data_IF_359590447537
#
_entry.id   IF_359590447537
#
_cell.length_a   1.000
_cell.length_b   1.000
_cell.length_c   1.000
_cell.angle_alpha   90.00
_cell.angle_beta   90.00
_cell.angle_gamma   90.00
#
_symmetry.space_group_name_H-M   'P 1'
#
loop_
_entity.id
_entity.type
_entity.pdbx_description
1 polymer ?
#
# COMPACT_ATOMS: atom_id res chain seq x y z
N UNK A 1 -68.81 -10.06 14.24
CA UNK A 1 -67.78 -9.37 15.43
C UNK A 1 -66.63 -9.09 14.51
N UNK A 2 -66.47 -8.38 14.60
CA UNK A 2 -65.42 -7.41 14.12
C UNK A 2 -63.97 -8.35 12.99
N UNK A 3 -64.37 -7.65 11.92
CA UNK A 3 -63.07 -7.22 11.16
C UNK A 3 -61.76 -6.29 11.66
N UNK A 4 -60.84 -7.20 11.43
CA UNK A 4 -59.12 -5.75 12.07
C UNK A 4 -58.82 -5.79 10.98
N UNK A 5 -59.15 -4.75 9.90
CA UNK A 5 -58.57 -3.93 9.39
C UNK A 5 -57.49 -2.83 9.93
N UNK A 6 -56.34 -3.08 9.60
CA UNK A 6 -55.34 -2.10 10.02
C UNK A 6 -55.09 -0.79 9.65
N UNK A 7 -55.07 0.33 9.82
CA UNK A 7 -55.45 1.32 9.98
C UNK A 7 -54.76 1.75 8.83
N UNK A 8 -54.54 2.48 7.48
CA UNK A 8 -53.99 2.45 6.58
C UNK A 8 -52.89 3.69 6.76
N UNK A 9 -53.21 4.42 7.87
CA UNK A 9 -52.49 6.08 8.16
C UNK A 9 -50.88 5.63 8.92
N UNK A 10 -51.05 4.59 9.37
CA UNK A 10 -49.14 4.63 10.07
C UNK A 10 -48.26 4.18 8.51
N UNK A 11 -48.91 3.81 7.41
CA UNK A 11 -48.00 3.13 6.06
C UNK A 11 -47.39 5.45 6.03
N UNK A 12 -48.42 5.52 5.57
CA UNK A 12 -48.13 7.21 4.92
C UNK A 12 -47.38 7.66 5.57
N UNK A 13 -47.05 7.99 6.89
CA UNK A 13 -45.74 9.01 7.61
C UNK A 13 -44.38 7.87 7.60
N UNK A 14 -44.16 6.58 7.66
CA UNK A 14 -42.91 6.13 7.46
C UNK A 14 -42.21 6.33 6.00
N UNK A 15 -43.23 6.72 4.64
CA UNK A 15 -42.33 6.73 3.99
C UNK A 15 -42.55 8.40 3.49
N UNK A 16 -43.28 8.68 4.17
CA UNK A 16 -42.97 10.82 4.27
C UNK A 16 -41.35 11.22 4.90
N UNK A 17 -41.14 10.22 6.14
CA UNK A 17 -39.56 10.55 6.39
C UNK A 17 -38.42 9.89 5.61
N UNK A 18 -38.84 8.80 5.44
CA UNK A 18 -37.80 8.54 3.79
C UNK A 18 -37.57 9.05 3.13
N UNK A 19 -38.52 9.54 2.30
CA UNK A 19 -38.48 10.78 0.95
C UNK A 19 -37.81 11.83 1.78
N UNK A 20 -38.13 12.66 2.57
CA UNK A 20 -37.02 13.78 3.20
C UNK A 20 -35.69 13.39 3.63
N UNK A 21 -35.27 12.26 4.18
CA UNK A 21 -34.02 12.17 4.39
C UNK A 21 -33.10 12.06 3.14
N UNK A 22 -33.52 11.25 2.31
CA UNK A 22 -32.87 11.15 0.86
C UNK A 22 -32.92 12.60 -0.13
N UNK A 23 -33.61 12.99 0.01
CA UNK A 23 -33.85 14.51 -0.32
C UNK A 23 -32.45 15.62 -0.05
N UNK A 24 -32.06 15.24 2.00
CA UNK A 24 -30.98 16.47 2.20
C UNK A 24 -30.10 15.43 1.68
N UNK A 25 -29.39 14.44 1.87
CA UNK A 25 -28.82 13.49 1.29
C UNK A 25 -28.06 14.14 -0.39
N UNK A 26 -29.15 13.89 -0.98
CA UNK A 26 -28.94 14.14 -2.75
C UNK A 26 -28.39 15.85 -2.63
N UNK A 27 -28.83 16.71 -2.00
CA UNK A 27 -28.85 18.09 -2.18
C UNK A 27 -27.67 18.62 -1.75
N UNK A 28 -26.84 17.80 -0.82
CA UNK A 28 -25.27 18.29 0.04
C UNK A 28 -24.26 17.44 -0.92
N UNK A 29 -24.97 16.34 -1.27
CA UNK A 29 -23.64 16.00 -2.74
C UNK A 29 -23.54 17.01 -4.01
N UNK A 30 -25.01 17.11 -4.46
CA UNK A 30 -24.54 18.41 -5.34
C UNK A 30 -24.05 19.07 -5.30
N UNK A 31 -24.59 20.20 -3.44
CA UNK A 31 -23.16 21.11 -3.28
C UNK A 31 -21.94 21.16 -3.33
N UNK A 32 -21.54 19.50 -2.77
CA UNK A 32 -20.20 19.70 -2.53
C UNK A 32 -19.11 19.38 -3.96
N UNK A 33 -19.98 18.98 -5.10
CA UNK A 33 -19.07 18.65 -6.35
C UNK A 33 -18.92 19.96 -7.27
N UNK A 34 -20.34 20.90 -6.78
CA UNK A 34 -20.32 22.36 -7.60
C UNK A 34 -19.67 23.48 -6.80
N UNK A 35 -18.96 23.21 -5.53
CA UNK A 35 -18.19 23.95 -4.72
C UNK A 35 -16.30 23.43 -5.37
N UNK A 36 -16.27 22.53 -5.57
CA UNK A 36 -15.05 21.78 -6.09
C UNK A 36 -14.67 22.28 -7.48
N UNK A 37 -15.40 22.47 -8.50
CA UNK A 37 -15.20 22.50 -9.82
C UNK A 37 -15.20 24.34 -9.97
N UNK A 38 -15.51 24.99 -8.93
CA UNK A 38 -15.50 26.55 -8.72
C UNK A 38 -14.34 27.30 -8.45
N UNK A 39 -13.04 26.34 -7.61
CA UNK A 39 -11.74 26.30 -6.82
C UNK A 39 -10.73 26.56 -7.97
N UNK A 40 -10.95 25.54 -8.59
CA UNK A 40 -9.71 25.41 -9.91
C UNK A 40 -9.71 26.01 -11.40
N UNK A 41 -10.67 26.82 -11.54
CA UNK A 41 -10.57 28.16 -12.14
C UNK A 41 -10.32 29.38 -11.91
N UNK A 42 -9.69 29.86 -10.56
CA UNK A 42 -9.62 31.48 -10.55
C UNK A 42 -8.15 30.98 -9.69
N UNK A 43 -7.14 29.81 -10.46
CA UNK A 43 -5.45 29.76 -9.98
C UNK A 43 -5.03 30.19 -11.50
N UNK A 44 -5.95 29.75 -12.51
CA UNK A 44 -5.09 29.80 -13.71
C UNK A 44 -4.41 31.26 -14.19
N UNK A 45 -4.98 32.63 -13.92
CA UNK A 45 -4.80 33.54 -14.17
C UNK A 45 -3.98 34.66 -13.00
N UNK A 46 -2.66 34.45 -12.90
CA UNK A 46 -1.73 35.18 -12.64
C UNK A 46 -0.71 35.37 -12.23
N UNK A 47 0.53 34.95 -13.34
CA UNK A 47 1.71 34.93 -12.67
C UNK A 47 2.74 35.43 -13.58
N UNK A 48 3.59 36.65 -13.43
CA UNK A 48 4.08 37.26 -14.57
C UNK A 48 5.01 36.55 -14.99
N UNK A 49 5.17 36.71 -15.85
CA UNK A 49 7.18 36.03 -16.51
C UNK A 49 8.10 37.09 -16.16
N UNK A 50 8.94 36.87 -15.25
CA UNK A 50 9.63 37.11 -14.66
C UNK A 50 11.23 36.56 -15.97
N UNK A 51 11.73 37.09 -16.23
CA UNK A 51 13.05 36.29 -17.03
C UNK A 51 14.16 36.62 -16.20
N UNK A 52 14.44 35.97 -15.53
CA UNK A 52 16.09 35.84 -14.60
C UNK A 52 16.70 35.42 -15.70
N UNK A 53 18.25 35.56 -15.15
CA UNK A 53 19.59 35.62 -16.34
C UNK A 53 19.85 33.82 -16.45
N UNK A 54 20.25 33.51 -17.50
CA UNK A 54 20.82 32.29 -17.73
C UNK A 54 21.71 31.61 -16.60
N UNK A 55 22.12 30.46 -16.55
CA UNK A 55 22.73 29.68 -15.58
C UNK A 55 23.74 29.57 -16.10
N UNK A 56 25.14 30.55 -15.95
CA UNK A 56 26.28 29.78 -16.28
C UNK A 56 26.96 28.86 -16.32
N UNK A 57 27.12 27.81 -17.65
CA UNK A 57 27.78 26.47 -17.73
C UNK A 57 29.20 26.43 -16.91
N UNK A 58 29.18 26.16 -15.42
CA UNK A 58 29.98 25.08 -14.94
C UNK A 58 30.23 23.52 -15.59
N UNK A 59 30.94 23.28 -16.15
CA UNK A 59 31.59 22.02 -16.25
C UNK A 59 31.80 21.27 -14.66
N UNK A 60 31.05 20.61 -14.01
CA UNK A 60 31.14 19.44 -12.88
C UNK A 60 31.87 18.78 -13.25
N UNK A 61 33.14 18.13 -12.66
CA UNK A 61 33.47 16.77 -13.21
C UNK A 61 32.37 15.35 -13.18
N UNK A 62 32.54 14.04 -13.66
CA UNK A 62 31.60 13.50 -13.61
C UNK A 62 31.56 12.51 -12.41
N UNK A 63 31.19 12.73 -11.59
CA UNK A 63 30.65 12.09 -10.47
C UNK A 63 30.25 10.79 -10.35
N UNK A 64 30.79 9.36 -10.44
CA UNK A 64 30.40 8.12 -11.06
C UNK A 64 28.83 8.67 -11.25
N UNK A 65 27.79 8.49 -12.21
CA UNK A 65 26.22 8.03 -12.37
C UNK A 65 26.26 6.77 -11.63
N UNK A 66 25.57 7.00 -10.42
CA UNK A 66 24.39 6.25 -9.62
C UNK A 66 23.41 5.53 -10.71
N UNK A 67 23.64 5.03 -11.48
CA UNK A 67 22.12 4.76 -12.40
C UNK A 67 21.17 4.28 -11.56
N UNK A 68 19.82 5.47 -12.15
CA UNK A 68 18.51 5.24 -11.12
C UNK A 68 18.53 3.40 -11.27
N UNK A 69 17.92 3.24 -10.12
CA UNK A 69 17.60 2.52 -10.28
C UNK A 69 16.47 1.66 -11.33
N UNK A 70 16.57 0.56 -11.32
CA UNK A 70 15.97 -0.11 -12.90
C UNK A 70 15.09 -1.83 -11.79
N UNK A 71 14.58 -2.40 -12.95
CA UNK A 71 13.85 -3.51 -13.00
C UNK A 71 14.70 -4.35 -12.22
N UNK A 72 16.33 -4.36 -12.44
CA UNK A 72 17.45 -5.53 -11.87
C UNK A 72 17.55 -4.88 -10.45
N UNK A 73 17.53 -3.62 -9.64
CA UNK A 73 17.39 -3.93 -8.52
C UNK A 73 16.07 -3.63 -7.80
N UNK A 74 15.22 -4.61 -8.37
CA UNK A 74 13.70 -4.84 -7.95
C UNK A 74 12.35 -4.26 -7.70
N UNK A 75 12.61 -2.47 -8.86
CA UNK A 75 11.84 -1.88 -9.21
C UNK A 75 11.01 -2.36 -9.84
N UNK A 76 9.55 -1.95 -9.18
CA UNK A 76 7.97 -2.36 -10.18
C UNK A 76 7.69 -1.21 -10.71
N UNK A 77 7.33 -0.94 -11.48
CA UNK A 77 7.37 0.82 -12.23
C UNK A 77 5.29 0.98 -11.76
N UNK A 78 5.04 2.01 -11.69
CA UNK A 78 3.83 2.98 -11.47
C UNK A 78 3.14 2.08 -13.17
N UNK A 79 1.75 1.48 -12.51
CA UNK A 79 1.36 1.31 -13.47
C UNK A 79 1.66 -0.94 -14.02
N UNK A 80 2.67 -1.48 -13.79
CA UNK A 80 2.93 -2.54 -13.45
C UNK A 80 2.01 -3.39 -12.34
N UNK A 81 1.75 -4.71 -13.04
CA UNK A 81 0.74 -5.44 -11.50
C UNK A 81 1.23 -6.68 -11.71
N UNK A 82 2.53 -7.05 -11.25
CA UNK A 82 3.52 -8.52 -11.25
C UNK A 82 2.16 -9.21 -10.12
N UNK A 83 1.76 -10.73 -10.13
CA UNK A 83 1.58 -11.31 -9.50
C UNK A 83 2.51 -12.25 -8.89
N UNK A 84 2.06 -12.93 -7.41
CA UNK A 84 3.06 -13.93 -6.95
C UNK A 84 3.79 -14.85 -7.84
N UNK A 85 3.09 -14.81 -9.28
CA UNK A 85 3.32 -16.25 -10.39
C UNK A 85 4.72 -15.42 -11.16
N UNK A 86 4.74 -13.84 -11.58
CA UNK A 86 5.65 -13.35 -12.63
C UNK A 86 7.08 -13.82 -12.20
N UNK A 87 7.73 -14.89 -12.07
CA UNK A 87 8.89 -15.50 -11.60
C UNK A 87 10.20 -14.66 -12.08
N UNK A 88 9.65 -14.24 -13.49
CA UNK A 88 10.69 -13.63 -14.05
C UNK A 88 10.81 -12.40 -13.96
N UNK A 89 10.44 -11.32 -13.44
CA UNK A 89 9.95 -10.37 -12.33
C UNK A 89 11.25 -10.59 -11.25
N UNK A 90 12.54 -10.27 -11.79
CA UNK A 90 13.56 -9.60 -10.32
C UNK A 90 12.92 -9.68 -8.81
N UNK A 91 11.68 -8.89 -8.96
CA UNK A 91 11.36 -8.13 -7.50
C UNK A 91 10.71 -9.90 -7.14
N UNK A 92 10.21 -10.66 -7.60
CA UNK A 92 9.17 -12.22 -7.14
C UNK A 92 10.29 -13.18 -7.65
N UNK A 93 11.04 -13.08 -8.28
CA UNK A 93 11.89 -14.78 -8.59
C UNK A 93 13.07 -14.70 -7.42
N UNK A 94 13.50 -13.43 -7.18
CA UNK A 94 14.46 -13.70 -6.06
C UNK A 94 14.42 -13.64 -4.77
N UNK A 95 12.39 -13.71 -4.29
CA UNK A 95 12.10 -14.04 -3.00
C UNK A 95 12.81 -15.23 -2.60
N UNK A 96 13.00 -15.39 -1.30
CA UNK A 96 13.15 -16.78 -0.66
C UNK A 96 12.32 -17.63 -1.11
N UNK A 97 12.45 -18.72 -1.77
CA UNK A 97 12.07 -19.75 -2.19
C UNK A 97 10.67 -20.61 -1.30
N UNK A 98 10.68 -20.61 0.01
CA UNK A 98 9.60 -20.99 1.06
C UNK A 98 8.69 -19.85 0.91
N UNK A 99 8.66 -18.93 0.96
CA UNK A 99 8.19 -17.80 0.86
C UNK A 99 7.15 -17.72 -0.01
N UNK A 100 7.79 -17.95 -1.34
CA UNK A 100 7.69 -17.93 -2.58
C UNK A 100 6.07 -18.60 -2.97
N UNK A 101 6.81 -19.54 -2.25
CA UNK A 101 5.80 -21.10 -2.18
C UNK A 101 4.66 -21.02 -1.45
N UNK A 102 5.01 -20.64 -0.29
CA UNK A 102 3.61 -20.30 0.74
C UNK A 102 2.49 -19.17 0.09
N UNK A 103 3.28 -17.94 -0.40
CA UNK A 103 2.64 -17.10 -1.20
C UNK A 103 1.69 -17.53 -2.87
N UNK A 104 2.69 -18.85 -3.54
CA UNK A 104 1.57 -19.29 -4.78
C UNK A 104 0.61 -20.16 -3.86
N UNK A 105 0.86 -21.19 -2.97
CA UNK A 105 -0.01 -21.48 -2.06
C UNK A 105 -1.64 -20.54 -2.21
N UNK A 106 -0.90 -19.59 -1.07
CA UNK A 106 -1.78 -18.78 -0.62
C UNK A 106 -2.86 -18.16 -1.79
N UNK A 107 -2.40 -17.32 -2.76
CA UNK A 107 -2.79 -17.06 -4.09
C UNK A 107 -4.11 -17.81 -5.17
N UNK A 108 -3.17 -19.05 -4.83
CA UNK A 108 -3.70 -20.27 -5.20
C UNK A 108 -5.82 -20.71 -4.66
N UNK A 109 -5.59 -20.57 -3.56
CA UNK A 109 -6.44 -20.27 -2.75
C UNK A 109 -7.57 -19.09 -2.57
N UNK A 110 -6.69 -17.85 -2.99
CA UNK A 110 -7.24 -16.94 -2.80
C UNK A 110 -8.12 -16.60 -4.14
N UNK A 111 -7.63 -17.02 -5.09
CA UNK A 111 -8.72 -17.43 -6.52
C UNK A 111 -10.27 -17.86 -6.36
N UNK A 112 -10.21 -18.67 -5.32
CA UNK A 112 -11.56 -19.35 -5.57
C UNK A 112 -12.77 -18.09 -4.90
N UNK A 113 -12.16 -16.96 -4.13
CA UNK A 113 -12.49 -15.59 -3.21
C UNK A 113 -13.19 -14.74 -4.12
N UNK A 114 -12.31 -14.83 -5.39
CA UNK A 114 -11.82 -13.70 -6.47
C UNK A 114 -10.96 -12.78 -5.82
N UNK A 115 -10.15 -13.07 -5.50
CA UNK A 115 -9.20 -12.16 -4.75
C UNK A 115 -7.73 -12.80 -5.94
N UNK A 116 -6.66 -11.70 -5.98
CA UNK A 116 -5.59 -12.11 -6.78
C UNK A 116 -4.01 -10.93 -6.00
N UNK A 117 -3.51 -12.13 -5.66
CA UNK A 117 -1.96 -10.97 -5.11
C UNK A 117 -1.27 -10.70 -6.32
N UNK A 118 -1.38 -8.99 -5.83
CA UNK A 118 -0.45 -8.39 -6.32
C UNK A 118 0.53 -8.07 -5.70
N UNK A 119 1.80 -8.18 -6.21
CA UNK A 119 3.20 -7.39 -5.55
C UNK A 119 3.09 -6.01 -5.91
N UNK A 120 3.28 -5.28 -4.56
CA UNK A 120 3.92 -3.50 -4.92
C UNK A 120 5.49 -3.85 -5.03
N UNK A 121 6.16 -4.57 -3.86
CA UNK A 121 7.20 -4.41 -3.79
C UNK A 121 7.82 -6.18 -3.29
N UNK A 122 8.81 -6.41 -3.93
CA UNK A 122 9.20 -7.64 -3.30
C UNK A 122 10.65 -8.02 -3.00
N UNK A 123 11.68 -8.53 -3.40
CA UNK A 123 13.24 -8.48 -3.09
C UNK A 123 13.36 -7.25 -3.90
N UNK A 124 14.28 -6.77 -3.14
CA UNK A 124 15.01 -5.45 -3.76
C UNK A 124 16.62 -5.54 -3.34
N UNK A 125 17.60 -5.02 -4.40
CA UNK A 125 18.72 -4.65 -4.10
C UNK A 125 18.57 -3.66 -2.58
N UNK A 126 20.53 -3.63 -1.81
CA UNK A 126 20.62 -2.90 -1.12
C UNK A 126 20.61 -1.33 -1.38
N UNK A 127 21.48 -0.71 -2.88
CA UNK A 127 21.53 0.22 -3.16
C UNK A 127 19.97 0.65 -3.12
N UNK A 128 18.57 -0.11 -3.80
CA UNK A 128 17.37 0.53 -3.91
C UNK A 128 16.72 1.00 -2.53
N UNK A 129 17.23 -0.20 -1.47
CA UNK A 129 16.78 -0.12 -0.26
C UNK A 129 17.23 1.34 0.29
N UNK A 130 18.99 1.82 -0.07
CA UNK A 130 19.35 3.37 0.96
C UNK A 130 18.53 4.15 0.09
N UNK A 131 18.42 4.42 -1.38
CA UNK A 131 18.06 5.08 -2.08
C UNK A 131 16.35 5.33 -1.14
N UNK A 132 15.58 4.15 -1.08
CA UNK A 132 14.44 4.30 -0.24
C UNK A 132 14.40 5.38 1.06
N UNK A 133 15.45 4.81 1.69
CA UNK A 133 15.69 5.47 3.08
C UNK A 133 16.22 6.70 3.18
N UNK A 134 17.44 7.00 1.88
CA UNK A 134 16.95 8.42 1.71
C UNK A 134 16.18 9.56 1.34
N UNK A 135 15.21 9.18 0.76
CA UNK A 135 14.08 9.75 0.30
C UNK A 135 13.38 9.45 1.01
N UNK A 136 13.01 8.82 2.50
CA UNK A 136 11.75 9.01 3.68
C UNK A 136 12.75 9.84 4.92
N UNK A 137 13.74 9.67 4.85
CA UNK A 137 14.56 10.97 5.35
C UNK A 137 14.29 12.19 4.96
N UNK A 138 14.17 12.56 3.61
CA UNK A 138 13.81 13.45 2.87
C UNK A 138 12.14 14.43 3.19
N UNK A 139 11.32 12.99 3.28
CA UNK A 139 10.46 12.94 3.85
C UNK A 139 9.69 13.42 5.29
N UNK A 140 10.23 12.81 5.93
CA UNK A 140 10.17 12.96 7.24
C UNK A 140 10.90 13.45 8.23
N UNK A 141 12.22 14.27 7.67
CA UNK A 141 12.57 15.01 8.07
C UNK A 141 14.35 14.56 9.25
N UNK A 142 13.83 13.12 9.55
CA UNK A 142 15.06 12.72 10.36
C UNK A 142 15.55 11.18 9.86
N UNK A 143 16.49 11.07 9.60
CA UNK A 143 16.66 9.00 10.11
C UNK A 143 15.69 8.08 11.03
N UNK A 144 15.47 8.77 12.41
CA UNK A 144 14.58 8.30 13.45
C UNK A 144 12.84 8.13 12.88
N UNK A 145 12.86 9.01 12.25
CA UNK A 145 11.21 9.24 11.84
C UNK A 145 11.23 8.21 10.08
N UNK A 146 12.14 8.07 9.81
CA UNK A 146 12.32 7.36 8.45
C UNK A 146 12.07 5.52 8.55
N UNK A 147 13.54 5.27 9.66
CA UNK A 147 13.13 4.02 10.23
C UNK A 147 11.88 3.21 10.75
N UNK A 148 11.11 4.76 11.21
CA UNK A 148 9.52 3.45 11.26
C UNK A 148 8.64 3.32 10.01
N UNK A 149 8.88 3.19 8.90
CA UNK A 149 8.80 2.85 7.33
C UNK A 149 9.84 2.19 6.54
N UNK A 150 11.04 2.44 7.13
CA UNK A 150 11.95 1.82 5.69
C UNK A 150 13.29 1.47 6.45
N UNK A 151 12.87 0.01 6.45
CA UNK A 151 14.71 -0.32 7.04
C UNK A 151 16.10 0.32 6.33
N UNK A 152 17.13 -0.06 7.38
CA UNK A 152 18.56 0.06 6.69
C UNK A 152 18.43 -1.27 5.62
N UNK A 153 19.81 -0.99 4.51
CA UNK A 153 20.30 -1.83 3.75
C UNK A 153 20.44 -3.46 4.33
N UNK A 154 20.93 -3.62 5.90
CA UNK A 154 21.64 -4.38 6.26
C UNK A 154 20.75 -5.04 6.80
N UNK A 155 19.20 -4.55 7.33
CA UNK A 155 18.27 -5.11 8.09
C UNK A 155 17.30 -5.43 7.36
N UNK A 156 16.70 -4.91 6.27
CA UNK A 156 15.40 -4.81 5.44
C UNK A 156 15.10 -6.27 4.82
N UNK A 157 14.36 -7.26 5.35
CA UNK A 157 13.65 -8.67 5.01
C UNK A 157 13.47 -8.36 3.22
N UNK A 158 13.69 -6.94 2.73
CA UNK A 158 13.34 -7.18 1.29
C UNK A 158 14.72 -7.96 0.49
N UNK A 159 15.63 -6.86 1.21
CA UNK A 159 17.00 -7.43 0.66
C UNK A 159 17.02 -8.50 0.98
N UNK A 160 16.97 -9.53 1.63
CA UNK A 160 17.65 -10.64 2.26
C UNK A 160 16.30 -11.13 1.27
N UNK A 161 15.03 -11.21 0.57
CA UNK A 161 14.11 -11.76 0.13
C UNK A 161 13.17 -12.45 1.05
N UNK A 162 13.14 -12.48 2.69
CA UNK A 162 12.49 -12.67 3.49
C UNK A 162 10.91 -11.98 3.34
N UNK A 163 10.97 -10.94 3.04
CA UNK A 163 9.56 -10.29 3.26
C UNK A 163 8.43 -9.66 1.41
N UNK A 164 7.52 -9.14 1.60
CA UNK A 164 6.65 -9.03 0.49
C UNK A 164 5.99 -8.19 0.63
N UNK A 165 5.78 -7.16 -0.01
CA UNK A 165 4.50 -5.78 0.17
C UNK A 165 3.57 -6.65 -0.88
N UNK A 166 2.17 -6.63 -0.32
CA UNK A 166 1.22 -6.94 -1.22
C UNK A 166 -0.14 -6.18 -1.68
N UNK A 167 -0.73 -6.27 -2.22
CA UNK A 167 -1.86 -5.41 -2.82
C UNK A 167 -2.73 -6.07 -3.64
N UNK A 168 -4.32 -5.70 -3.97
CA UNK A 168 -4.86 -4.40 -3.34
C UNK A 168 -5.70 -4.88 -1.94
N UNK A 169 -6.37 -3.84 -1.38
CA UNK A 169 -6.81 -3.89 -0.09
C UNK A 169 -7.95 -5.29 0.33
N UNK A 170 -8.26 -5.97 -1.03
CA UNK A 170 -8.73 -7.42 -1.04
C UNK A 170 -7.64 -8.55 -0.52
N UNK A 171 -6.59 -8.30 -1.08
CA UNK A 171 -5.95 -9.49 -0.57
C UNK A 171 -5.38 -9.10 0.87
N UNK A 172 -5.02 -8.36 0.92
CA UNK A 172 -4.75 -8.19 2.25
C UNK A 172 -5.75 -8.23 3.38
N UNK A 173 -6.95 -8.31 3.42
CA UNK A 173 -8.16 -8.65 3.85
C UNK A 173 -8.12 -10.03 4.24
N UNK A 174 -8.21 -10.19 2.95
CA UNK A 174 -7.97 -12.11 2.77
C UNK A 174 -6.95 -12.65 3.83
N UNK A 175 -5.40 -11.88 4.14
CA UNK A 175 -4.59 -12.93 4.28
C UNK A 175 -4.45 -12.39 6.01
N UNK A 176 -4.93 -10.81 6.39
CA UNK A 176 -5.54 -10.91 7.50
C UNK A 176 -6.12 -12.28 8.03
N UNK A 177 -7.34 -12.76 7.45
CA UNK A 177 -8.16 -13.90 7.69
C UNK A 177 -7.61 -15.17 7.87
N UNK A 178 -6.94 -15.21 6.67
CA UNK A 178 -6.52 -16.24 6.55
C UNK A 178 -4.61 -17.03 6.50
N UNK A 179 -4.26 -16.07 6.24
CA UNK A 179 -2.35 -15.53 6.04
C UNK A 179 -2.28 -17.14 6.72
N UNK A 180 -2.03 -16.74 7.87
CA UNK A 180 -1.57 -17.98 8.97
C UNK A 180 -1.72 -18.91 8.69
N UNK A 181 -2.39 -19.54 7.88
CA UNK A 181 -2.73 -21.15 7.36
C UNK A 181 -1.57 -21.63 6.34
N UNK A 182 -1.10 -20.59 6.23
CA UNK A 182 0.48 -20.84 5.11
C UNK A 182 1.31 -19.90 5.34
N UNK A 183 1.66 -19.74 7.03
CA UNK A 183 2.81 -18.93 7.82
C UNK A 183 2.71 -17.33 7.54
N UNK A 184 2.08 -16.71 6.32
CA UNK A 184 1.94 -16.04 5.76
C UNK A 184 1.47 -14.73 6.57
N UNK A 185 2.50 -13.70 7.94
CA UNK A 185 1.54 -13.24 8.44
C UNK A 185 2.79 -11.55 8.26
N UNK A 186 1.66 -10.75 8.57
CA UNK A 186 1.70 -9.24 8.72
C UNK A 186 2.55 -8.86 10.01
N UNK A 187 3.96 -8.27 9.64
CA UNK A 187 4.97 -8.18 11.19
C UNK A 187 4.80 -7.30 11.55
N UNK A 188 4.33 -5.81 10.60
CA UNK A 188 4.71 -4.41 11.19
C UNK A 188 2.85 -3.95 11.23
N UNK A 189 2.35 -3.78 12.43
CA UNK A 189 1.04 -3.03 12.61
C UNK A 189 1.24 -1.81 11.70
N UNK A 190 1.70 -0.59 11.55
CA UNK A 190 1.77 0.42 10.70
C UNK A 190 1.47 -0.07 9.42
N UNK A 191 2.21 -1.27 9.01
CA UNK A 191 2.02 -1.38 7.29
C UNK A 191 1.49 -2.85 6.90
N UNK A 192 0.09 -2.75 6.83
CA UNK A 192 -0.88 -3.99 6.24
C UNK A 192 -0.53 -3.91 5.47
N UNK A 193 0.48 -4.13 4.60
CA UNK A 193 0.94 -5.07 3.06
C UNK A 193 1.69 -5.55 3.52
N UNK A 194 2.93 -5.35 4.30
CA UNK A 194 4.01 -5.95 4.82
C UNK A 194 3.81 -7.10 5.52
N UNK A 195 4.06 -8.42 4.61
CA UNK A 195 4.03 -10.11 4.97
C UNK A 195 5.52 -10.50 5.03
N UNK A 196 5.80 -11.49 6.00
CA UNK A 196 7.11 -12.54 6.20
C UNK A 196 6.38 -13.88 6.39
N UNK A 197 7.37 -15.10 5.92
CA UNK A 197 6.97 -16.00 6.53
C UNK A 197 7.16 -16.28 7.61
N UNK A 198 6.59 -17.13 8.66
CA UNK A 198 6.45 -17.32 9.90
C UNK A 198 5.84 -19.24 10.13
N UNK A 199 6.79 -20.07 9.76
CA UNK A 199 6.42 -21.23 9.33
C UNK A 199 5.37 -21.90 10.74
N UNK A 200 5.33 -21.34 11.52
CA UNK A 200 5.40 -21.47 12.92
C UNK A 200 3.63 -21.50 13.11
N UNK A 201 3.56 -20.35 12.29
CA UNK A 201 2.00 -19.71 12.42
C UNK A 201 0.82 -20.68 11.78
N UNK A 202 1.35 -21.64 11.41
CA UNK A 202 0.36 -22.58 10.44
C UNK A 202 -0.09 -23.58 12.04
N UNK A 203 0.27 -23.61 12.70
CA UNK A 203 0.02 -24.20 13.73
C UNK A 203 0.01 -23.28 14.80
N UNK A 204 0.16 -22.59 15.29
CA UNK A 204 0.37 -21.40 16.30
C UNK A 204 -0.29 -20.15 16.33
N UNK A 205 -1.24 -19.55 14.92
CA UNK A 205 -0.95 -18.53 14.38
C UNK A 205 0.01 -17.36 14.06
N UNK A 206 -0.94 -16.59 13.80
CA UNK A 206 0.47 -15.51 13.57
C UNK A 206 1.10 -14.60 14.72
N UNK A 207 2.55 -14.51 15.37
CA UNK A 207 2.34 -13.69 16.37
C UNK A 207 2.22 -12.31 16.34
N UNK A 208 2.58 -11.99 17.59
CA UNK A 208 2.34 -10.61 17.76
C UNK A 208 2.65 -9.37 17.05
N UNK A 209 2.21 -8.64 16.21
CA UNK A 209 2.62 -7.66 15.36
C UNK A 209 3.41 -6.77 16.08
N UNK A 210 5.12 -6.47 15.81
CA UNK A 210 5.18 -4.96 16.27
C UNK A 210 4.64 -3.81 15.66
N UNK A 211 4.76 -2.60 16.45
CA UNK A 211 3.97 -1.31 16.46
C UNK A 211 4.47 -0.94 15.02
N UNK A 212 5.63 -0.53 14.69
CA UNK A 212 6.54 -0.48 13.70
C UNK A 212 8.00 -1.45 13.79
N UNK A 213 8.86 -0.92 12.37
CA UNK A 213 10.54 -1.44 12.30
C UNK A 213 11.04 -1.33 13.05
N UNK A 214 11.00 -0.12 14.11
CA UNK A 214 11.79 0.04 15.20
C UNK A 214 11.78 -0.46 16.42
N UNK A 215 10.48 -1.08 16.56
CA UNK A 215 10.58 -2.58 17.60
C UNK A 215 10.98 -3.71 17.47
N UNK A 216 11.44 -4.19 16.41
CA UNK A 216 12.02 -5.37 16.14
C UNK A 216 13.19 -5.40 15.93
N UNK A 217 13.87 -6.28 16.94
CA UNK A 217 14.88 -6.64 17.26
C UNK A 217 16.00 -6.66 16.01
N UNK A 218 15.68 -7.19 15.10
CA UNK A 218 16.38 -7.55 14.03
C UNK A 218 16.72 -5.98 13.12
N UNK A 219 16.44 -5.10 13.34
CA UNK A 219 16.20 -3.70 12.60
C UNK A 219 17.28 -3.48 13.73
N UNK A 220 17.48 -3.34 14.45
CA UNK A 220 18.43 -2.63 15.54
C UNK A 220 20.34 -2.49 15.76
N UNK A 221 20.17 -3.30 14.51
CA UNK A 221 21.66 -3.91 14.47
C UNK A 221 22.61 -2.11 13.69
#
# INVERSE_FOLDING_TARGET
MNDLRTPRAVRARRRRRIATTASVLALAVVGAVAVQQSLSAAFAETAPHVAGPAPSSYPHPPTGSVLAPSEADGVIRDGDQPTVFDVDRVAVGNLDPALLDALQRAASDAEADGVTFLVNSGWRSAALQEQLLRDAIDDYGSQEEARRWVATAETSAHVSGDAVDLGPLPTLDWLTQRGWRYGLCQTYGNESWHYELRPEAVENGCPAQYADPTEDPRMQR
#
